data_IF_026817605436
#
_entry.id   IF_026817605436
#
_cell.length_a   1.000
_cell.length_b   1.000
_cell.length_c   1.000
_cell.angle_alpha   90.00
_cell.angle_beta   90.00
_cell.angle_gamma   90.00
#
_symmetry.space_group_name_H-M   'P 1'
#
loop_
_entity.id
_entity.type
_entity.pdbx_description
1 polymer ?
#
# COMPACT_ATOMS: atom_id res chain seq x y z
N UNK A 1 1.92 13.92 -14.03
CA UNK A 1 1.25 13.18 -13.92
C UNK A 1 1.48 11.78 -13.17
N UNK A 2 1.56 11.58 -11.52
CA UNK A 2 1.77 9.64 -11.18
C UNK A 2 0.30 10.00 -10.76
N UNK A 3 0.54 8.54 -10.57
CA UNK A 3 -1.11 7.75 -9.95
C UNK A 3 -1.17 6.92 -8.54
N UNK A 4 -1.37 7.24 -7.88
CA UNK A 4 -1.38 6.46 -6.93
C UNK A 4 -2.29 5.58 -6.47
N UNK A 5 -2.46 3.81 -6.66
CA UNK A 5 -3.61 2.58 -6.36
C UNK A 5 -3.71 2.83 -4.88
N UNK A 6 -4.95 3.59 -4.75
CA UNK A 6 -5.73 3.05 -3.16
C UNK A 6 -6.65 2.36 -3.12
N UNK A 7 -6.14 1.03 -2.37
CA UNK A 7 -6.91 -0.01 -2.08
C UNK A 7 -6.97 0.00 -0.28
N UNK A 8 -8.01 -0.66 -0.28
CA UNK A 8 -7.85 -1.28 1.35
C UNK A 8 -6.95 -1.80 1.48
N UNK A 9 -6.30 -1.93 2.99
CA UNK A 9 -5.19 -2.09 3.53
C UNK A 9 -5.00 -3.50 3.24
N UNK A 10 -6.01 -4.52 3.91
CA UNK A 10 -6.17 -5.74 4.48
C UNK A 10 -5.90 -6.75 2.71
N UNK A 11 -6.53 -6.03 2.15
CA UNK A 11 -6.36 -6.26 0.62
C UNK A 11 -4.79 -6.16 0.08
N UNK A 12 -4.11 -5.08 0.28
CA UNK A 12 -2.97 -4.89 0.18
C UNK A 12 -1.65 -5.98 0.86
N UNK A 13 -2.19 -5.95 1.98
CA UNK A 13 -1.11 -7.00 3.18
C UNK A 13 -1.29 -8.41 2.82
N UNK A 14 -2.23 -9.08 2.43
CA UNK A 14 -2.93 -10.24 2.00
C UNK A 14 -1.91 -10.36 0.55
N UNK A 15 -1.70 -9.35 -0.45
CA UNK A 15 -0.64 -9.64 -1.65
C UNK A 15 0.61 -9.69 -0.95
N UNK A 16 0.63 -8.49 -0.25
CA UNK A 16 2.11 -8.69 0.46
C UNK A 16 2.45 -9.69 1.09
N UNK A 17 2.44 -10.42 1.70
CA UNK A 17 2.38 -11.46 2.38
C UNK A 17 2.42 -12.92 1.84
N UNK A 18 2.26 -12.68 0.30
CA UNK A 18 2.33 -14.18 -0.37
C UNK A 18 3.37 -13.59 -1.17
N UNK A 19 4.20 -12.73 -1.08
CA UNK A 19 5.50 -11.86 -2.49
C UNK A 19 7.02 -12.24 -1.95
N UNK A 20 7.54 -13.13 -2.23
CA UNK A 20 8.55 -13.69 -1.93
C UNK A 20 9.45 -12.20 -1.86
N UNK A 21 9.82 -11.72 -2.40
CA UNK A 21 10.04 -10.34 -2.39
C UNK A 21 10.16 -9.56 -1.42
N UNK A 22 8.93 -9.43 -0.91
CA UNK A 22 8.01 -8.84 0.65
C UNK A 22 8.61 -9.66 1.64
N UNK A 23 8.60 -10.89 1.49
CA UNK A 23 8.89 -11.67 2.99
C UNK A 23 10.95 -11.80 3.07
N UNK A 24 11.94 -11.65 1.74
CA UNK A 24 13.09 -11.47 1.75
C UNK A 24 13.14 -10.03 2.36
N UNK A 25 12.64 -9.03 2.43
CA UNK A 25 12.84 -7.74 2.94
C UNK A 25 12.85 -8.07 4.23
N UNK A 26 11.82 -8.25 5.04
CA UNK A 26 11.38 -8.03 5.89
C UNK A 26 12.66 -9.08 7.16
N UNK A 27 13.32 -10.09 6.24
CA UNK A 27 14.02 -11.29 7.00
C UNK A 27 15.43 -10.22 6.88
N UNK A 28 15.78 -9.78 5.60
CA UNK A 28 17.45 -8.34 5.66
C UNK A 28 16.77 -7.69 6.46
N UNK A 29 15.35 -6.94 6.54
CA UNK A 29 15.42 -5.71 7.91
C UNK A 29 15.73 -6.09 9.18
N UNK A 30 14.76 -7.65 9.48
CA UNK A 30 15.23 -8.23 10.78
C UNK A 30 16.78 -8.50 11.52
N UNK A 31 17.63 -9.20 10.40
CA UNK A 31 18.59 -9.47 10.35
C UNK A 31 19.85 -8.42 10.50
N UNK A 32 19.45 -7.16 9.92
CA UNK A 32 20.30 -6.29 10.14
C UNK A 32 20.17 -4.62 10.80
N UNK A 33 18.82 -5.37 11.90
CA UNK A 33 18.44 -3.78 12.24
C UNK A 33 19.21 -3.32 12.84
N UNK A 34 20.13 -4.39 13.87
CA UNK A 34 21.32 -4.37 15.11
C UNK A 34 22.41 -4.00 14.74
N UNK A 35 22.76 -3.89 13.19
CA UNK A 35 24.11 -3.78 12.69
C UNK A 35 24.57 -2.48 12.73
N UNK A 36 25.69 -2.01 13.21
CA UNK A 36 26.41 -0.79 13.01
C UNK A 36 28.01 -0.33 12.22
N UNK A 37 27.24 -1.66 11.48
CA UNK A 37 28.26 -1.49 9.65
C UNK A 37 27.48 -0.80 8.84
N UNK A 38 28.29 0.69 8.44
CA UNK A 38 27.90 1.62 7.55
C UNK A 38 27.49 1.15 5.81
N UNK A 39 26.06 0.60 5.53
CA UNK A 39 25.23 0.18 4.59
C UNK A 39 24.88 -0.67 4.78
N UNK A 40 24.50 -1.60 5.67
CA UNK A 40 23.48 -2.45 5.88
C UNK A 40 22.88 -2.38 7.08
N UNK A 41 22.80 -1.28 7.82
CA UNK A 41 22.19 -0.62 9.17
C UNK A 41 20.68 -0.21 8.80
N UNK A 42 19.43 -1.03 9.17
CA UNK A 42 18.13 -0.24 8.84
C UNK A 42 17.65 1.07 9.65
N UNK A 43 17.95 2.26 8.90
CA UNK A 43 17.90 3.27 9.53
C UNK A 43 16.39 4.31 10.21
N UNK A 44 16.38 4.03 11.53
CA UNK A 44 15.45 3.95 12.41
C UNK A 44 15.04 5.56 12.53
N UNK A 45 13.89 6.43 12.25
CA UNK A 45 12.65 6.06 12.52
C UNK A 45 12.86 5.22 10.38
N UNK A 46 11.74 4.34 9.96
CA UNK A 46 12.10 4.12 9.15
C UNK A 46 10.55 4.03 7.93
N UNK A 47 10.20 5.50 7.22
CA UNK A 47 9.75 5.93 6.47
C UNK A 47 8.68 4.76 5.74
N UNK A 48 9.74 4.08 4.72
CA UNK A 48 9.58 3.26 4.02
C UNK A 48 8.72 1.86 4.55
N UNK A 49 9.10 1.73 5.71
CA UNK A 49 8.31 0.47 6.51
C UNK A 49 7.47 0.74 7.07
N UNK A 50 6.93 2.68 7.85
CA UNK A 50 6.55 2.78 7.94
C UNK A 50 6.44 2.30 10.21
N UNK A 51 7.59 2.01 10.57
CA UNK A 51 8.46 1.58 11.95
C UNK A 51 8.79 2.71 12.23
N UNK A 52 8.49 3.28 13.82
CA UNK A 52 9.45 4.46 14.12
C UNK A 52 10.46 3.83 15.07
N UNK A 53 10.61 2.43 16.04
CA UNK A 53 11.38 2.12 16.94
C UNK A 53 11.58 0.34 15.96
N UNK A 54 12.99 0.30 16.69
CA UNK A 54 13.62 -0.61 16.03
C UNK A 54 12.49 -2.20 16.37
N UNK A 55 12.47 -1.92 17.47
CA UNK A 55 11.34 -3.45 18.28
C UNK A 55 10.14 -3.86 17.69
N UNK A 56 9.30 -3.12 16.73
CA UNK A 56 8.67 -3.47 16.01
C UNK A 56 8.97 -4.43 15.19
N UNK A 57 9.91 -3.96 14.36
CA UNK A 57 10.58 -5.15 13.52
C UNK A 57 10.64 -6.79 14.02
N UNK A 58 11.13 -6.75 15.54
CA UNK A 58 11.03 -7.85 15.99
C UNK A 58 10.27 -8.68 16.87
N UNK A 59 9.22 -7.59 16.88
CA UNK A 59 7.65 -7.88 17.70
C UNK A 59 6.85 -7.79 17.52
N UNK A 60 6.30 -7.16 15.96
CA UNK A 60 5.33 -7.60 15.64
C UNK A 60 4.94 -8.61 14.55
N UNK A 61 4.11 -9.15 14.04
CA UNK A 61 3.83 -9.93 13.53
C UNK A 61 3.86 -9.46 12.15
N UNK A 62 4.14 -10.52 11.38
CA UNK A 62 3.88 -9.64 9.75
C UNK A 62 2.83 -8.95 9.18
N UNK A 63 1.63 -9.67 9.22
CA UNK A 63 1.06 -8.40 8.94
C UNK A 63 0.37 -7.18 9.35
N UNK A 64 0.96 -7.30 10.66
CA UNK A 64 0.88 -5.53 11.26
C UNK A 64 2.13 -5.05 10.79
N UNK A 65 3.44 -5.43 10.70
CA UNK A 65 4.33 -4.77 10.33
C UNK A 65 4.00 -4.60 8.82
N UNK A 66 3.60 -5.48 7.89
CA UNK A 66 2.78 -4.81 6.46
C UNK A 66 1.84 -4.06 6.01
N UNK A 67 1.04 -3.71 7.27
CA UNK A 67 -0.21 -2.94 7.40
C UNK A 67 1.17 -1.22 7.41
N UNK A 68 1.69 -1.60 8.62
CA UNK A 68 2.61 0.04 8.83
C UNK A 68 3.24 0.29 7.51
N UNK A 69 3.83 -0.70 7.03
CA UNK A 69 3.84 -0.23 5.42
C UNK A 69 3.18 0.15 4.90
N UNK A 70 2.23 -0.11 4.73
CA UNK A 70 1.03 0.07 3.86
C UNK A 70 0.39 1.75 4.13
N UNK A 71 0.68 2.09 5.10
CA UNK A 71 0.13 2.95 5.86
C UNK A 71 1.25 4.60 5.67
N UNK A 72 2.08 3.98 5.90
CA UNK A 72 3.50 5.23 5.91
C UNK A 72 3.85 5.45 4.44
N UNK A 73 3.52 4.48 3.02
CA UNK A 73 3.31 4.58 1.75
C UNK A 73 2.49 5.11 1.64
N UNK A 74 0.69 5.55 2.18
CA UNK A 74 -0.16 5.97 2.21
C UNK A 74 -0.22 7.27 2.46
N UNK A 75 0.33 7.27 3.23
CA UNK A 75 0.46 8.88 4.18
C UNK A 75 1.60 9.90 3.68
N UNK A 76 2.63 9.43 2.88
CA UNK A 76 3.45 9.87 2.07
C UNK A 76 3.21 10.27 0.45
N UNK A 77 1.67 9.56 -0.02
CA UNK A 77 0.98 9.85 -1.03
C UNK A 77 0.26 11.18 -0.72
N UNK A 78 -0.30 11.15 0.44
CA UNK A 78 -1.02 12.62 0.61
C UNK A 78 -0.41 13.70 1.32
N UNK A 79 0.69 13.62 1.74
CA UNK A 79 2.24 14.29 1.68
C UNK A 79 2.44 14.88 0.68
N UNK A 80 2.49 14.34 -0.32
CA UNK A 80 3.01 15.16 -2.08
C UNK A 80 1.96 15.45 -2.34
N UNK A 81 1.09 15.47 -2.41
CA UNK A 81 -0.51 16.06 -2.83
C UNK A 81 -0.51 17.40 -1.96
N UNK A 82 -0.52 17.38 -0.74
CA UNK A 82 0.12 18.73 0.37
C UNK A 82 0.67 19.58 -0.44
N UNK A 83 1.98 18.99 -1.16
CA UNK A 83 3.09 19.74 -1.42
C UNK A 83 2.70 19.79 -3.15
N UNK A 84 1.64 20.51 -3.69
CA UNK A 84 1.02 20.12 -5.17
C UNK A 84 1.85 19.58 -6.32
N UNK A 85 2.43 18.18 -5.50
CA UNK A 85 2.89 17.41 -6.61
C UNK A 85 1.12 16.96 -7.40
N UNK A 86 1.51 16.92 -9.04
CA UNK A 86 0.47 16.55 -9.44
C UNK A 86 0.52 14.46 -9.36
N UNK A 87 -0.28 14.24 -8.40
CA UNK A 87 -0.50 12.55 -7.26
C UNK A 87 -1.87 12.79 -8.05
N UNK A 88 -2.66 11.73 -8.11
CA UNK A 88 -3.70 11.04 -8.08
C UNK A 88 -4.34 9.85 -7.56
N UNK A 89 -4.94 9.45 -6.76
CA UNK A 89 -5.04 8.94 -5.99
C UNK A 89 -6.79 8.37 -7.07
N UNK A 90 -6.06 6.70 -7.36
CA UNK A 90 -7.10 5.71 -8.21
C UNK A 90 -7.76 4.73 -6.73
N UNK A 91 -9.03 4.52 -7.02
CA UNK A 91 -9.75 3.28 -6.23
C UNK A 91 -9.67 2.30 -6.88
N UNK A 92 -8.50 1.37 -6.30
CA UNK A 92 -8.90 0.24 -6.98
C UNK A 92 -9.70 -0.80 -7.03
N UNK A 93 -10.87 -0.25 -6.03
CA UNK A 93 -11.94 -1.35 -5.97
C UNK A 93 -13.13 -0.59 -7.21
N UNK A 94 -12.94 0.34 -7.63
CA UNK A 94 -13.53 1.25 -8.96
C UNK A 94 -13.07 0.67 -9.67
N UNK A 95 -11.52 1.02 -10.15
CA UNK A 95 -11.04 0.03 -11.34
C UNK A 95 -11.39 -0.80 -11.90
N UNK A 96 -11.81 -1.96 -10.40
CA UNK A 96 -12.38 -3.49 -10.98
C UNK A 96 -13.88 -3.42 -11.21
N UNK A 97 -14.77 -2.31 -10.88
CA UNK A 97 -15.87 -2.91 -11.13
C UNK A 97 -16.55 -1.53 -12.29
N UNK A 98 -15.95 -0.68 -12.41
CA UNK A 98 -16.25 -0.04 -13.42
C UNK A 98 -15.10 1.16 -13.88
N UNK A 99 -13.83 0.65 -14.92
CA UNK A 99 -12.65 0.90 -15.35
C UNK A 99 -13.34 2.75 -16.04
N UNK A 100 -13.62 2.60 -16.32
CA UNK A 100 -14.60 3.70 -17.61
C UNK A 100 -14.94 5.07 -16.61
N UNK A 101 -15.50 5.05 -15.32
CA UNK A 101 -16.00 5.70 -14.16
C UNK A 101 -14.67 6.21 -14.06
N UNK A 102 -14.29 5.09 -13.12
CA UNK A 102 -12.50 5.54 -12.18
C UNK A 102 -11.58 6.52 -13.00
N UNK A 103 -11.35 5.96 -14.45
CA UNK A 103 -10.94 6.88 -15.59
C UNK A 103 -11.45 8.38 -15.56
N UNK A 104 -12.38 8.65 -15.49
CA UNK A 104 -13.34 9.80 -16.23
C UNK A 104 -13.36 10.43 -14.72
N UNK A 105 -13.17 9.53 -13.48
CA UNK A 105 -13.01 10.79 -12.43
C UNK A 105 -11.38 11.66 -12.26
N UNK A 106 -10.46 10.60 -12.72
CA UNK A 106 -9.54 10.63 -12.23
C UNK A 106 -8.68 11.66 -13.38
N UNK A 107 -9.21 11.81 -14.90
CA UNK A 107 -8.39 12.59 -15.76
C UNK A 107 -9.77 13.43 -16.05
N UNK A 108 -9.08 14.82 -16.49
CA UNK A 108 -10.00 15.87 -17.06
C UNK A 108 -10.14 15.74 -18.86
N UNK A 109 -10.85 16.12 -19.20
CA UNK A 109 -11.81 15.23 -20.81
C UNK A 109 -10.24 16.24 -21.27
N UNK A 110 -9.13 17.00 -21.33
CA UNK A 110 -8.53 17.16 -22.36
C UNK A 110 -7.38 16.34 -21.87
N UNK A 111 -7.01 15.80 -20.85
CA UNK A 111 -6.44 14.55 -20.68
C UNK A 111 -6.69 13.37 -21.32
N UNK A 112 -7.96 13.13 -21.78
CA UNK A 112 -8.43 11.89 -21.75
C UNK A 112 -8.13 12.18 -23.46
N UNK A 113 -8.74 13.49 -24.34
CA UNK A 113 -8.73 13.81 -25.50
C UNK A 113 -6.86 13.45 -25.70
N UNK A 114 -6.03 13.74 -25.00
CA UNK A 114 -4.76 14.15 -25.50
C UNK A 114 -3.94 12.63 -25.35
N UNK A 115 -4.47 11.82 -24.34
CA UNK A 115 -4.12 10.05 -24.37
C UNK A 115 -4.60 9.75 -25.33
N UNK A 116 -5.70 10.04 -25.94
CA UNK A 116 -6.70 9.75 -27.21
C UNK A 116 -7.89 8.30 -26.76
N UNK A 117 -8.23 7.65 -27.56
CA UNK A 117 -9.41 6.51 -27.39
C UNK A 117 -9.08 5.61 -26.55
N UNK A 118 -9.48 5.90 -25.31
CA UNK A 118 -9.36 4.87 -23.76
C UNK A 118 -10.43 3.30 -24.36
N UNK A 119 -9.28 2.24 -24.38
CA UNK A 119 -9.99 0.71 -24.64
C UNK A 119 -9.22 -0.06 -23.79
N UNK A 120 -10.48 -0.98 -23.20
CA UNK A 120 -10.06 -1.95 -21.77
C UNK A 120 -9.79 -3.06 -22.26
N UNK A 121 -8.31 -3.35 -22.46
CA UNK A 121 -7.21 -4.42 -22.70
C UNK A 121 -7.39 -5.34 -21.73
N UNK A 122 -7.80 -4.66 -20.62
CA UNK A 122 -7.87 -6.52 -19.65
C UNK A 122 -8.67 -5.68 -18.86
N UNK A 123 -9.99 -7.14 -18.58
CA UNK A 123 -11.13 -6.92 -18.05
C UNK A 123 -10.73 -7.51 -16.10
N UNK A 124 -10.38 -6.55 -15.13
CA UNK A 124 -10.38 -7.47 -14.13
C UNK A 124 -11.11 -8.14 -13.11
N UNK A 125 -10.49 -9.14 -12.64
CA UNK A 125 -11.08 -10.37 -11.93
C UNK A 125 -11.96 -9.58 -10.68
N UNK A 126 -13.45 -9.45 -10.40
CA UNK A 126 -14.11 -9.56 -9.21
C UNK A 126 -13.77 -10.33 -7.88
N UNK A 127 -13.02 -11.62 -8.20
CA UNK A 127 -12.62 -11.90 -7.12
C UNK A 127 -11.59 -12.05 -6.15
N UNK A 128 -10.32 -10.75 -7.14
CA UNK A 128 -9.47 -10.10 -6.29
C UNK A 128 -10.18 -9.37 -5.42
N UNK A 129 -10.83 -8.61 -5.55
CA UNK A 129 -11.38 -7.95 -4.10
C UNK A 129 -12.04 -9.00 -2.75
N UNK A 130 -12.15 -10.22 -2.70
CA UNK A 130 -12.25 -11.21 -1.68
C UNK A 130 -11.17 -11.83 -1.25
N UNK A 131 -9.88 -11.38 -2.18
CA UNK A 131 -8.76 -13.26 -2.37
C UNK A 131 -8.17 -13.02 -0.86
N UNK A 132 -7.69 -11.66 -0.40
CA UNK A 132 -7.24 -11.54 0.85
C UNK A 132 -8.23 -12.70 2.12
N UNK A 133 -9.12 -12.92 1.82
CA UNK A 133 -9.67 -13.90 2.60
C UNK A 133 -9.34 -15.41 2.73
N UNK A 134 -8.01 -15.80 1.60
CA UNK A 134 -7.40 -16.81 1.02
C UNK A 134 -6.47 -16.66 1.96
N UNK A 135 -6.09 -15.80 2.71
CA UNK A 135 -4.63 -15.50 3.41
C UNK A 135 -4.52 -15.05 4.75
N UNK A 136 -5.53 -14.11 5.07
CA UNK A 136 -5.85 -13.51 6.38
C UNK A 136 -6.56 -13.71 7.05
N UNK A 137 -6.69 -14.35 8.32
CA UNK A 137 -7.76 -14.20 8.96
C UNK A 137 -8.99 -13.12 9.04
N UNK A 138 -9.86 -13.25 9.67
CA UNK A 138 -11.07 -12.46 10.32
C UNK A 138 -10.47 -11.42 11.32
N UNK A 139 -9.58 -12.09 12.06
CA UNK A 139 -8.86 -11.33 13.43
C UNK A 139 -7.53 -10.81 12.98
N UNK A 140 -7.08 -11.39 11.53
CA UNK A 140 -6.14 -10.44 11.24
C UNK A 140 -6.63 -9.59 10.46
N UNK A 141 -7.76 -9.39 9.87
CA UNK A 141 -8.32 -8.05 9.47
C UNK A 141 -8.67 -6.62 10.00
N UNK A 142 -9.16 -7.56 11.45
CA UNK A 142 -9.70 -6.50 12.19
C UNK A 142 -8.61 -6.18 12.85
N UNK A 143 -7.26 -6.21 13.18
CA UNK A 143 -5.76 -5.96 13.83
C UNK A 143 -5.44 -4.82 12.73
N UNK A 144 -5.74 -5.19 11.38
CA UNK A 144 -4.81 -4.67 10.24
C UNK A 144 -5.55 -3.03 10.31
N UNK A 145 -7.57 -3.76 10.28
CA UNK A 145 -8.37 -2.33 10.37
C UNK A 145 -7.94 -0.98 11.48
N UNK A 146 -7.89 -1.96 12.71
CA UNK A 146 -7.48 -1.24 14.07
C UNK A 146 -6.34 0.30 14.12
N UNK A 147 -5.07 -0.88 13.40
CA UNK A 147 -3.93 0.33 12.56
C UNK A 147 -4.26 1.00 12.05
N UNK A 148 -5.07 1.03 11.04
CA UNK A 148 -5.45 1.66 10.08
C UNK A 148 -6.23 3.00 10.46
N UNK A 149 -7.23 2.64 11.50
CA UNK A 149 -7.93 3.66 12.52
C UNK A 149 -6.91 4.56 13.03
N UNK A 150 -6.18 4.39 13.91
CA UNK A 150 -5.17 4.86 14.89
C UNK A 150 -4.24 5.67 14.34
N UNK A 151 -4.08 5.54 13.03
CA UNK A 151 -3.02 5.92 12.15
C UNK A 151 -4.19 7.07 11.03
N UNK A 152 -5.38 6.85 10.90
CA UNK A 152 -5.98 7.90 10.24
C UNK A 152 -7.17 9.12 10.96
N UNK A 153 -6.77 8.76 12.26
CA UNK A 153 -7.43 9.71 13.28
C UNK A 153 -6.37 10.65 13.96
N UNK A 154 -4.93 11.25 13.07
CA UNK A 154 -3.98 11.92 13.60
C UNK A 154 -3.74 13.00 12.07
#
# INVERSE_FOLDING_TARGET
MFLYPDRPIHQIVASMMNHDGVLNWYQYAKKNINRKILGDHIPIPNQFLGIFEAEDLANLPLHKLCALRVIGHRNRAKLLIKREIDLRFINYEQLVEDQLAEFTRVFTNDEFTTLGKFHSVEVSQKKSLSKFKETLSDAQVDEITEIEQRFSAK
#
